data_IF_053265290194
#
_entry.id   IF_053265290194
#
_cell.length_a   1.000
_cell.length_b   1.000
_cell.length_c   1.000
_cell.angle_alpha   90.00
_cell.angle_beta   90.00
_cell.angle_gamma   90.00
#
_symmetry.space_group_name_H-M   'P 1'
#
loop_
_entity.id
_entity.type
_entity.pdbx_description
1 polymer ?
#
# COMPACT_ATOMS: atom_id res chain seq x y z
N UNK A 1 6.44 30.50 -9.37
CA UNK A 1 5.33 29.99 -10.16
C UNK A 1 5.78 28.77 -8.93
N UNK A 2 4.24 28.77 -8.46
CA UNK A 2 3.83 27.38 -7.83
C UNK A 2 3.88 26.28 -8.14
N UNK A 3 4.74 25.48 -7.73
CA UNK A 3 3.92 23.58 -7.86
C UNK A 3 3.22 23.18 -7.69
N UNK A 4 1.97 23.52 -8.21
CA UNK A 4 0.73 22.92 -8.50
C UNK A 4 0.10 22.99 -10.22
N UNK A 5 0.60 21.52 -10.72
CA UNK A 5 -0.65 21.33 -11.51
C UNK A 5 -2.07 21.05 -11.05
N UNK A 6 -2.75 22.25 -11.93
CA UNK A 6 -3.96 22.09 -11.68
C UNK A 6 -4.79 20.77 -11.63
N UNK A 7 -5.26 19.90 -10.67
CA UNK A 7 -5.90 18.65 -10.92
C UNK A 7 -5.03 17.69 -10.76
N UNK A 8 -5.35 16.27 -10.64
CA UNK A 8 -5.21 15.02 -10.60
C UNK A 8 -4.02 14.82 -11.45
N UNK A 9 -2.96 14.48 -11.18
CA UNK A 9 -1.74 14.06 -12.76
C UNK A 9 -1.05 12.76 -12.47
N UNK A 10 -0.99 12.26 -13.38
CA UNK A 10 0.02 11.06 -13.36
C UNK A 10 1.00 10.78 -12.00
N UNK A 11 1.15 11.83 -11.80
CA UNK A 11 2.53 12.22 -10.36
C UNK A 11 1.89 11.63 -9.56
N UNK A 12 0.27 11.93 -9.13
CA UNK A 12 -0.37 12.02 -7.98
C UNK A 12 -0.67 10.12 -7.76
N UNK A 13 -0.92 9.47 -9.02
CA UNK A 13 -1.25 7.80 -9.39
C UNK A 13 -0.02 7.65 -9.23
N UNK A 14 1.41 7.97 -9.24
CA UNK A 14 2.37 7.38 -9.47
C UNK A 14 2.87 6.90 -8.01
N UNK A 15 2.57 8.16 -7.35
CA UNK A 15 2.72 7.89 -5.45
C UNK A 15 1.92 7.25 -4.89
N UNK A 16 0.57 7.29 -5.46
CA UNK A 16 -0.52 6.45 -5.05
C UNK A 16 0.00 5.00 -5.04
N UNK A 17 0.66 4.44 -5.99
CA UNK A 17 0.81 3.07 -6.38
C UNK A 17 1.92 2.89 -5.13
N UNK A 18 3.30 3.81 -4.92
CA UNK A 18 4.18 3.42 -4.01
C UNK A 18 3.96 3.57 -2.60
N UNK A 19 2.50 4.25 -2.07
CA UNK A 19 2.16 4.22 -1.15
C UNK A 19 1.28 2.75 -0.83
N UNK A 20 0.44 2.02 -2.10
CA UNK A 20 -0.41 1.36 -2.20
C UNK A 20 0.62 -0.06 -1.84
N UNK A 21 1.55 0.19 -2.45
CA UNK A 21 2.82 -1.19 -2.50
C UNK A 21 3.26 -1.34 -0.91
N UNK A 22 3.79 -0.31 -0.13
CA UNK A 22 4.39 -0.19 1.13
C UNK A 22 3.34 -0.57 1.90
N UNK A 23 2.14 0.01 1.98
CA UNK A 23 0.89 -0.24 2.95
C UNK A 23 0.46 -1.53 3.05
N UNK A 24 -0.06 -2.45 1.49
CA UNK A 24 0.00 -3.82 1.60
C UNK A 24 1.13 -4.75 1.33
N UNK A 25 2.19 -4.26 1.30
CA UNK A 25 3.37 -4.83 1.41
C UNK A 25 3.01 -6.40 2.60
N UNK A 26 2.99 -7.35 2.59
CA UNK A 26 2.92 -8.49 3.40
C UNK A 26 4.12 -9.67 3.12
N UNK A 27 5.01 -9.92 3.95
CA UNK A 27 6.46 -10.57 3.61
C UNK A 27 6.36 -12.28 3.72
N UNK A 28 4.89 -12.52 3.62
CA UNK A 28 4.67 -13.50 3.99
C UNK A 28 4.11 -14.36 2.46
N UNK A 29 3.85 -13.42 1.60
CA UNK A 29 3.82 -13.55 -0.05
C UNK A 29 4.85 -13.80 -0.25
N UNK A 30 5.98 -13.12 0.31
CA UNK A 30 7.44 -13.39 -0.43
C UNK A 30 7.76 -14.97 0.26
N UNK A 31 7.81 -15.32 0.97
CA UNK A 31 8.71 -16.29 1.54
C UNK A 31 9.27 -15.99 2.88
N UNK A 32 9.13 -15.17 3.35
CA UNK A 32 10.22 -14.18 4.01
C UNK A 32 9.86 -14.99 5.50
N UNK A 33 11.31 -14.91 6.46
CA UNK A 33 10.43 -15.10 7.89
C UNK A 33 9.76 -14.41 9.00
N UNK A 34 9.51 -13.65 8.19
CA UNK A 34 8.17 -12.93 8.98
C UNK A 34 6.84 -13.37 8.78
N UNK A 35 6.27 -13.24 10.21
CA UNK A 35 4.72 -13.84 9.95
C UNK A 35 3.60 -12.95 8.96
N UNK A 36 3.78 -11.82 8.62
CA UNK A 36 2.80 -10.47 8.05
C UNK A 36 1.87 -10.15 8.76
N UNK A 37 1.00 -9.85 7.86
CA UNK A 37 -0.19 -9.15 8.71
C UNK A 37 -1.64 -10.75 8.83
N UNK A 38 -1.90 -10.68 9.89
CA UNK A 38 -2.72 -11.83 10.14
C UNK A 38 -4.04 -11.89 8.90
N UNK A 39 -4.82 -12.86 8.90
CA UNK A 39 -6.09 -12.83 8.27
C UNK A 39 -7.28 -12.64 9.17
N UNK A 40 -6.97 -13.11 10.09
CA UNK A 40 -8.61 -12.76 11.19
C UNK A 40 -8.48 -10.94 11.12
N UNK A 41 -9.51 -10.37 11.18
CA UNK A 41 -10.18 -8.96 11.15
C UNK A 41 -9.76 -8.67 12.33
N UNK A 42 -10.01 -9.14 13.42
CA UNK A 42 -9.59 -8.49 15.01
C UNK A 42 -8.55 -8.35 14.92
N UNK A 43 -7.12 -8.90 14.19
CA UNK A 43 -5.93 -8.78 14.42
C UNK A 43 -5.28 -7.92 12.66
N UNK A 44 -5.95 -8.26 12.11
CA UNK A 44 -5.12 -7.30 10.59
C UNK A 44 -5.35 -6.32 10.84
N UNK A 45 -3.88 -5.49 10.45
CA UNK A 45 -3.89 -3.63 10.63
C UNK A 45 -4.15 -3.05 9.37
N UNK A 46 -4.94 -3.78 8.50
CA UNK A 46 -4.98 -3.82 6.63
C UNK A 46 -5.87 -4.13 6.01
N UNK A 47 -7.02 -3.97 5.76
CA UNK A 47 -7.94 -4.70 4.73
C UNK A 47 -7.23 -4.97 3.71
N UNK A 48 -7.24 -6.58 2.95
CA UNK A 48 -6.77 -6.41 1.98
C UNK A 48 -8.25 -7.20 0.93
N UNK A 49 -8.33 -7.04 -0.43
CA UNK A 49 -9.03 -7.32 -0.60
C UNK A 49 -8.53 -8.86 -1.88
N UNK A 50 -10.01 -9.84 -0.90
CA UNK A 50 -9.28 -10.88 -1.70
C UNK A 50 -9.72 -11.11 -3.14
#
# INVERSE_FOLDING_TARGET
MNHAKKGITQLDFDLAKKIDEFILWNPVEEGLSLEGTPDDPRFAYVKRKK
#
